data_IF_361648864430
#
_entry.id   IF_361648864430
#
_cell.length_a   1.000
_cell.length_b   1.000
_cell.length_c   1.000
_cell.angle_alpha   90.00
_cell.angle_beta   90.00
_cell.angle_gamma   90.00
#
_symmetry.space_group_name_H-M   'P 1'
#
loop_
_entity.id
_entity.type
_entity.pdbx_description
1 polymer ?
#
# COMPACT_ATOMS: atom_id res chain seq x y z
N UNK A 1 -4.52 -13.83 5.86
CA UNK A 1 -5.55 -14.25 7.41
C UNK A 1 -6.65 -13.16 6.97
N UNK A 2 -7.87 -14.00 8.06
CA UNK A 2 -8.99 -12.86 8.54
C UNK A 2 -10.04 -13.78 7.70
N UNK A 3 -10.12 -14.72 7.32
CA UNK A 3 -11.13 -15.66 6.59
C UNK A 3 -11.52 -16.26 7.58
N UNK A 4 -13.16 -16.99 7.56
CA UNK A 4 -13.93 -17.75 8.54
C UNK A 4 -12.95 -18.92 8.71
N UNK A 5 -13.28 -19.29 10.56
CA UNK A 5 -13.06 -20.72 11.28
C UNK A 5 -11.13 -20.49 11.37
N UNK A 6 -10.72 -19.13 10.67
CA UNK A 6 -9.34 -18.95 10.95
C UNK A 6 -8.98 -18.16 12.30
N UNK A 7 -7.95 -19.07 13.15
CA UNK A 7 -7.35 -18.87 14.15
C UNK A 7 -5.66 -18.73 14.47
N UNK A 8 -4.95 -18.19 15.37
CA UNK A 8 -3.05 -18.14 15.23
C UNK A 8 -2.72 -19.47 15.55
N UNK A 9 -3.33 -20.38 16.02
CA UNK A 9 -2.75 -21.60 16.00
C UNK A 9 -2.96 -22.17 14.56
N UNK A 10 -4.14 -22.21 13.66
CA UNK A 10 -5.01 -22.93 12.51
C UNK A 10 -3.54 -21.89 11.56
N UNK A 11 -3.16 -20.56 11.52
CA UNK A 11 -2.95 -19.86 10.03
C UNK A 11 -0.89 -20.26 10.50
N UNK A 12 -0.61 -20.50 12.09
CA UNK A 12 0.61 -20.87 12.42
C UNK A 12 0.79 -22.14 11.42
N UNK A 13 0.00 -23.47 11.57
CA UNK A 13 0.44 -24.28 11.11
C UNK A 13 0.45 -24.02 9.25
N UNK A 14 -0.57 -23.30 8.76
CA UNK A 14 -0.60 -23.01 7.32
C UNK A 14 0.67 -22.59 7.07
N UNK A 15 1.11 -21.18 7.63
CA UNK A 15 2.41 -20.52 7.79
C UNK A 15 3.56 -21.97 7.90
N UNK A 16 3.73 -22.31 8.36
CA UNK A 16 4.78 -23.59 8.33
C UNK A 16 4.97 -24.74 7.21
N UNK A 17 4.27 -25.06 6.94
CA UNK A 17 3.82 -25.79 5.85
C UNK A 17 4.24 -24.59 4.30
N UNK A 18 3.74 -23.37 4.31
CA UNK A 18 4.45 -22.58 3.13
C UNK A 18 5.89 -21.88 3.26
N UNK A 19 6.68 -21.67 4.84
CA UNK A 19 7.97 -21.90 5.14
C UNK A 19 8.74 -23.03 4.47
N UNK A 20 8.37 -24.00 4.26
CA UNK A 20 8.76 -25.26 3.93
C UNK A 20 8.76 -25.39 2.73
N UNK A 21 7.72 -25.02 2.07
CA UNK A 21 8.33 -24.91 0.20
C UNK A 21 9.06 -23.75 0.18
N UNK A 22 9.46 -22.85 0.79
CA UNK A 22 10.72 -21.86 0.77
C UNK A 22 10.18 -20.49 -0.48
N UNK A 23 9.15 -19.99 -0.68
CA UNK A 23 9.07 -19.40 -1.64
C UNK A 23 9.46 -18.04 -1.90
N UNK A 24 10.16 -17.44 -3.09
CA UNK A 24 11.22 -16.54 -2.88
C UNK A 24 10.26 -15.20 -2.15
N UNK A 25 9.34 -14.95 -2.75
CA UNK A 25 8.06 -14.07 -2.22
C UNK A 25 6.90 -14.07 -1.49
N UNK A 26 6.43 -13.85 -0.21
CA UNK A 26 4.88 -14.47 -0.11
C UNK A 26 3.92 -12.70 -0.01
N UNK A 27 2.73 -12.63 -0.25
CA UNK A 27 1.71 -11.53 0.39
C UNK A 27 0.82 -12.28 1.32
N UNK A 28 0.44 -11.51 2.59
CA UNK A 28 -0.08 -12.12 3.22
C UNK A 28 -1.52 -10.82 3.63
N UNK A 29 -2.31 -10.89 2.95
CA UNK A 29 -2.92 -9.95 3.13
C UNK A 29 -4.47 -10.22 3.87
N UNK A 30 -4.69 -9.10 4.81
CA UNK A 30 -6.17 -8.79 5.59
C UNK A 30 -7.24 -9.06 4.79
N UNK A 31 -8.52 -9.89 5.20
CA UNK A 31 -9.42 -10.12 4.32
C UNK A 31 -10.75 -8.98 4.66
N UNK A 32 -10.63 -8.26 3.73
CA UNK A 32 -11.65 -6.77 3.78
C UNK A 32 -12.75 -7.78 3.02
N UNK A 33 -13.89 -7.93 4.27
CA UNK A 33 -14.84 -7.91 4.39
C UNK A 33 -16.17 -6.90 4.00
N UNK A 34 -16.94 -6.71 2.84
CA UNK A 34 -17.59 -5.80 1.90
C UNK A 34 -18.41 -6.41 1.29
N UNK A 35 -19.36 -7.16 1.60
CA UNK A 35 -20.72 -8.39 1.20
C UNK A 35 -21.48 -6.87 0.60
N UNK A 36 -21.56 -6.08 0.46
CA UNK A 36 -22.51 -5.08 -0.23
C UNK A 36 -21.75 -4.55 -1.63
N UNK A 37 -20.54 -5.00 -1.71
CA UNK A 37 -19.92 -3.76 -2.93
C UNK A 37 -19.46 -5.71 -3.92
N UNK A 38 -18.78 -6.67 -2.99
CA UNK A 38 -18.53 -8.12 -3.22
C UNK A 38 -20.02 -8.54 -2.77
N UNK A 39 -20.65 -9.37 -4.02
CA UNK A 39 -22.30 -10.09 -3.85
C UNK A 39 -21.86 -11.61 -3.30
N UNK A 40 -20.46 -12.45 -3.65
CA UNK A 40 -20.27 -13.47 -3.40
C UNK A 40 -20.10 -13.53 -1.73
N UNK A 41 -19.07 -12.65 -0.96
CA UNK A 41 -18.79 -12.80 0.47
C UNK A 41 -19.93 -12.71 1.30
N UNK A 42 -21.20 -12.67 0.76
CA UNK A 42 -22.54 -12.74 1.68
C UNK A 42 -23.14 -14.32 1.98
N UNK A 43 -21.76 -14.85 1.29
CA UNK A 43 -21.98 -16.39 1.85
C UNK A 43 -20.96 -17.31 2.70
N UNK A 44 -20.59 -15.82 3.45
CA UNK A 44 -19.57 -16.27 4.77
C UNK A 44 -20.58 -15.68 5.97
N UNK A 45 -20.54 -16.55 6.66
CA UNK A 45 -21.13 -15.67 8.18
C UNK A 45 -20.27 -15.05 8.73
N UNK A 46 -20.66 -13.90 9.07
CA UNK A 46 -19.77 -13.23 9.93
C UNK A 46 -19.84 -13.37 11.22
N UNK A 47 -20.21 -14.28 12.17
CA UNK A 47 -19.91 -14.88 13.15
C UNK A 47 -18.96 -15.92 12.99
N UNK A 48 -18.12 -16.55 11.91
CA UNK A 48 -17.49 -17.39 11.91
C UNK A 48 -15.85 -16.51 11.28
N UNK A 49 -16.07 -14.75 11.36
CA UNK A 49 -14.88 -14.37 10.99
C UNK A 49 -13.96 -14.10 12.25
N UNK A 50 -12.68 -14.31 12.11
CA UNK A 50 -11.43 -14.17 13.50
C UNK A 50 -12.52 -12.67 13.80
N UNK A 51 -11.74 -12.42 15.35
CA UNK A 51 -12.18 -11.29 15.77
C UNK A 51 -11.29 -10.16 15.98
N UNK A 52 -11.14 -8.55 15.77
CA UNK A 52 -10.31 -7.53 15.47
C UNK A 52 -8.56 -8.54 16.59
N UNK A 53 -8.62 -8.88 17.49
CA UNK A 53 -8.01 -9.12 18.23
C UNK A 53 -7.24 -10.26 17.31
N UNK A 54 -7.95 -11.31 17.38
CA UNK A 54 -7.38 -12.80 16.94
C UNK A 54 -6.42 -12.25 15.22
N UNK A 55 -7.02 -11.67 14.98
CA UNK A 55 -6.42 -10.72 13.10
C UNK A 55 -5.60 -10.47 13.43
N UNK A 56 -5.05 -9.09 14.59
CA UNK A 56 -3.46 -9.04 15.22
C UNK A 56 -2.85 -9.89 15.50
N UNK A 57 -3.38 -10.44 16.18
CA UNK A 57 -2.44 -11.51 17.09
C UNK A 57 -1.84 -12.59 16.22
N UNK A 58 -2.68 -13.08 14.86
CA UNK A 58 -2.45 -13.38 13.70
C UNK A 58 -1.60 -12.94 12.63
N UNK A 59 -1.42 -11.38 12.32
CA UNK A 59 -0.74 -11.13 11.71
C UNK A 59 0.97 -10.88 12.94
N UNK A 60 0.98 -10.31 13.91
CA UNK A 60 2.45 -10.23 14.82
C UNK A 60 2.69 -11.50 14.90
N UNK A 61 2.04 -12.75 14.94
CA UNK A 61 2.70 -14.30 14.63
C UNK A 61 3.06 -14.28 13.35
N UNK A 62 2.71 -13.98 12.54
CA UNK A 62 3.12 -14.17 10.96
C UNK A 62 4.33 -13.60 10.49
N UNK A 63 4.31 -12.27 11.44
CA UNK A 63 6.06 -11.51 11.15
C UNK A 63 6.96 -12.02 11.74
N UNK A 64 6.53 -12.20 13.29
CA UNK A 64 7.72 -12.75 14.19
C UNK A 64 8.13 -14.15 13.40
N UNK A 65 7.57 -14.81 12.58
CA UNK A 65 7.79 -16.22 12.35
C UNK A 65 8.30 -15.93 11.12
N UNK A 66 8.05 -15.03 10.19
CA UNK A 66 8.73 -15.27 8.84
C UNK A 66 9.80 -14.15 9.26
N UNK A 67 10.42 -13.35 9.90
CA UNK A 67 11.53 -12.39 10.50
C UNK A 67 12.27 -13.69 10.70
N UNK A 68 11.90 -15.15 11.79
CA UNK A 68 12.84 -15.86 12.23
C UNK A 68 13.07 -16.99 11.09
N UNK A 69 12.12 -16.98 10.11
CA UNK A 69 12.41 -17.84 9.09
C UNK A 69 13.34 -17.12 8.04
N UNK A 70 13.89 -16.09 8.07
CA UNK A 70 14.68 -15.48 7.56
C UNK A 70 14.10 -15.12 6.41
N UNK A 71 12.84 -14.10 6.30
CA UNK A 71 12.01 -13.27 5.59
C UNK A 71 12.29 -11.63 5.96
N UNK A 72 12.15 -10.96 4.88
CA UNK A 72 12.47 -9.14 5.29
C UNK A 72 11.31 -9.08 5.39
N UNK A 73 10.61 -8.58 6.04
CA UNK A 73 9.50 -7.36 5.52
C UNK A 73 9.24 -6.10 4.58
N UNK A 74 8.96 -6.52 3.72
CA UNK A 74 9.21 -5.28 2.62
C UNK A 74 8.20 -4.00 2.64
N UNK A 75 7.04 -4.30 3.05
CA UNK A 75 5.73 -3.61 3.59
C UNK A 75 4.42 -3.70 3.27
N UNK A 76 3.86 -3.36 3.92
CA UNK A 76 2.38 -3.37 3.88
C UNK A 76 1.94 -5.22 4.31
N UNK A 77 1.84 -5.97 3.38
CA UNK A 77 1.36 -7.36 3.64
C UNK A 77 2.53 -8.43 2.75
N UNK A 78 3.70 -7.77 2.24
CA UNK A 78 4.59 -8.11 1.32
C UNK A 78 5.86 -8.74 1.91
N UNK A 79 6.46 -9.93 2.04
CA UNK A 79 7.57 -10.51 2.49
C UNK A 79 8.30 -11.13 1.29
N UNK A 80 9.52 -10.99 1.47
CA UNK A 80 11.04 -11.49 0.87
C UNK A 80 11.68 -12.26 0.96
N UNK A 81 12.56 -12.95 0.15
CA UNK A 81 13.67 -13.07 0.90
C UNK A 81 14.72 -11.92 0.56
N UNK A 82 15.81 -12.03 1.23
CA UNK A 82 16.69 -10.85 1.68
C UNK A 82 17.87 -10.50 0.49
N UNK A 83 17.93 -11.40 -0.19
CA UNK A 83 18.83 -11.48 -1.67
C UNK A 83 17.62 -11.17 -3.26
N UNK A 84 16.12 -11.16 -2.80
CA UNK A 84 15.39 -10.91 -3.28
C UNK A 84 15.67 -9.30 -4.17
N UNK A 85 15.59 -9.06 -5.32
CA UNK A 85 15.41 -7.46 -5.39
C UNK A 85 14.69 -6.43 -5.12
N UNK A 86 13.65 -6.91 -4.50
CA UNK A 86 12.57 -5.98 -3.66
C UNK A 86 13.13 -5.58 -2.43
N UNK A 87 14.01 -6.23 -1.84
CA UNK A 87 14.90 -6.40 -0.44
C UNK A 87 15.75 -5.71 -0.59
N UNK A 88 16.51 -5.66 -1.72
CA UNK A 88 17.72 -4.84 -2.06
C UNK A 88 17.34 -3.63 -2.51
N UNK A 89 16.50 -3.16 -3.34
CA UNK A 89 16.10 -2.17 -3.56
C UNK A 89 15.41 -1.44 -2.59
N UNK A 90 14.59 -1.94 -1.39
CA UNK A 90 14.42 -1.05 -0.14
C UNK A 90 15.32 -0.64 0.18
N UNK A 91 16.46 -1.63 0.43
CA UNK A 91 17.65 -1.27 1.39
C UNK A 91 18.78 -0.12 0.56
N UNK A 92 18.50 0.12 -0.23
CA UNK A 92 19.13 1.06 -1.16
C UNK A 92 18.36 2.29 -1.04
N UNK A 93 17.24 2.12 -1.29
CA UNK A 93 16.25 3.56 -1.57
C UNK A 93 15.54 4.08 -2.55
N UNK A 94 15.74 2.42 -3.40
CA UNK A 94 15.07 2.59 -4.87
C UNK A 94 13.59 1.74 -4.94
N UNK A 95 13.08 0.88 -3.85
CA UNK A 95 11.95 0.69 -3.75
C UNK A 95 10.87 1.43 -4.35
N UNK A 96 10.36 1.13 -5.62
CA UNK A 96 9.05 1.57 -5.75
C UNK A 96 7.64 0.77 -6.22
N UNK A 97 6.97 1.96 -6.08
CA UNK A 97 5.25 1.00 -5.88
C UNK A 97 4.22 1.32 -7.36
N UNK A 98 3.88 0.12 -7.87
CA UNK A 98 2.71 0.82 -8.64
C UNK A 98 1.17 0.34 -8.42
N UNK A 99 0.34 0.10 -9.46
CA UNK A 99 -0.91 -0.72 -8.73
C UNK A 99 -0.72 -1.81 -9.22
N UNK A 100 0.10 -2.98 -9.42
CA UNK A 100 0.67 -4.33 -9.08
C UNK A 100 0.93 -5.04 -8.14
N UNK A 101 1.75 -3.86 -7.14
CA UNK A 101 2.67 -3.98 -5.86
C UNK A 101 4.02 -2.73 -6.38
N UNK A 102 5.00 -4.19 -5.07
CA UNK A 102 6.20 -3.30 -5.19
C UNK A 102 6.96 -3.58 -6.23
N UNK A 103 8.21 -2.74 -6.76
CA UNK A 103 8.60 -3.21 -8.01
C UNK A 103 9.91 -2.09 -7.88
N UNK A 104 11.23 -3.01 -8.80
CA UNK A 104 12.57 -2.18 -8.99
C UNK A 104 12.50 -0.90 -10.00
N UNK A 105 11.75 -1.03 -10.76
CA UNK A 105 11.63 -0.23 -11.97
C UNK A 105 10.45 0.87 -11.58
N UNK A 106 11.47 2.00 -11.02
CA UNK A 106 11.10 3.07 -10.81
C UNK A 106 10.66 3.75 -12.37
N UNK A 107 10.74 4.96 -12.11
CA UNK A 107 9.74 6.17 -12.99
C UNK A 107 9.20 5.78 -14.97
N UNK A 108 9.51 4.16 -14.90
CA UNK A 108 8.40 3.78 -15.97
C UNK A 108 6.99 4.23 -16.69
N UNK A 109 6.61 4.39 -17.61
CA UNK A 109 5.23 4.67 -17.65
C UNK A 109 4.97 3.74 -17.91
N UNK A 110 3.42 2.88 -17.21
CA UNK A 110 2.64 1.82 -17.14
C UNK A 110 1.72 1.88 -18.36
N UNK A 111 1.29 0.98 -19.72
CA UNK A 111 0.55 0.81 -19.76
C UNK A 111 -0.34 -0.25 -19.43
N UNK A 112 -1.34 -0.04 -19.11
CA UNK A 112 -2.94 -0.89 -18.77
C UNK A 112 -3.51 -1.55 -20.15
N UNK A 113 -3.51 -2.18 -20.19
CA UNK A 113 -4.42 -3.09 -21.29
C UNK A 113 -5.30 -4.51 -20.69
N UNK A 114 -6.10 -4.21 -21.62
CA UNK A 114 -7.65 -5.10 -21.01
C UNK A 114 -8.62 -4.00 -20.27
N UNK A 115 -9.72 -5.29 -19.78
CA UNK A 115 -11.03 -4.16 -18.70
C UNK A 115 -10.63 -3.85 -17.43
N UNK A 116 -10.88 -3.07 -17.30
CA UNK A 116 -10.38 -2.41 -15.78
C UNK A 116 -8.94 -1.85 -15.49
N UNK A 117 -8.10 -1.90 -16.58
CA UNK A 117 -7.01 -1.91 -16.41
C UNK A 117 -6.32 -0.55 -15.93
N UNK A 118 -5.63 -0.37 -15.52
CA UNK A 118 -5.01 1.12 -14.67
C UNK A 118 -3.86 1.51 -15.75
N UNK A 119 -3.64 2.40 -16.48
CA UNK A 119 -2.06 3.08 -17.17
C UNK A 119 -1.74 4.39 -16.16
N UNK A 120 -0.53 4.56 -16.11
CA UNK A 120 0.27 5.67 -15.66
C UNK A 120 1.02 5.98 -17.04
N UNK A 121 0.81 7.14 -17.68
CA UNK A 121 2.05 8.14 -18.04
C UNK A 121 1.95 9.30 -18.15
N UNK A 122 3.77 9.40 -17.41
CA UNK A 122 3.78 10.71 -17.04
C UNK A 122 3.32 11.24 -15.71
N UNK A 123 2.34 12.34 -15.64
CA UNK A 123 1.19 12.93 -14.91
C UNK A 123 -0.07 13.08 -14.86
N UNK A 124 -0.22 11.35 -15.45
CA UNK A 124 -1.58 11.07 -15.91
C UNK A 124 -1.94 9.64 -15.21
N UNK A 125 -3.13 9.32 -15.08
CA UNK A 125 -4.03 8.06 -14.97
C UNK A 125 -4.97 8.00 -15.39
N UNK A 126 -4.88 6.96 -16.30
CA UNK A 126 -5.97 6.29 -17.45
C UNK A 126 -6.49 5.02 -16.47
N UNK A 127 -8.02 4.67 -16.68
CA UNK A 127 -8.58 3.62 -16.48
C UNK A 127 -9.34 3.12 -17.53
N UNK A 128 -9.10 2.02 -18.05
CA UNK A 128 -9.99 1.36 -19.08
C UNK A 128 -11.51 0.63 -18.60
N UNK A 129 -12.24 0.60 -19.76
CA UNK A 129 -13.33 0.18 -19.61
C UNK A 129 -13.78 -1.01 -18.56
N UNK A 130 -15.13 -0.83 -17.91
CA UNK A 130 -14.91 -2.05 -16.70
C UNK A 130 -15.67 -3.39 -16.83
N UNK A 131 -16.41 -3.29 -18.23
CA UNK A 131 -17.59 -4.38 -19.04
C UNK A 131 -16.80 -4.78 -19.79
N UNK A 132 -16.49 -6.33 -20.46
CA UNK A 132 -16.60 -7.02 -21.48
C UNK A 132 -16.82 -6.09 -22.70
N UNK A 133 -18.00 -6.02 -22.81
CA UNK A 133 -18.81 -5.74 -24.01
C UNK A 133 -18.99 -4.39 -24.35
N UNK A 134 -18.75 -3.11 -23.41
CA UNK A 134 -17.99 -1.63 -23.68
C UNK A 134 -16.74 -1.61 -24.21
N UNK A 135 -16.18 -2.10 -23.53
CA UNK A 135 -14.67 -2.62 -24.10
C UNK A 135 -13.92 -3.28 -25.05
N UNK A 136 -14.64 -4.09 -25.45
CA UNK A 136 -14.79 -4.57 -27.20
C UNK A 136 -15.80 -3.95 -28.14
N UNK A 137 -16.75 -3.24 -27.70
CA UNK A 137 -17.00 -2.50 -28.57
C UNK A 137 -16.25 -0.64 -29.11
N UNK A 138 -15.83 -0.43 -27.96
CA UNK A 138 -14.51 0.60 -28.23
C UNK A 138 -13.38 0.23 -29.15
N UNK A 139 -13.05 -0.94 -28.45
CA UNK A 139 -11.64 -1.23 -29.29
C UNK A 139 -12.36 -2.07 -30.64
N UNK A 140 -13.23 -2.44 -31.47
CA UNK A 140 -13.50 -2.76 -32.71
C UNK A 140 -13.80 -1.83 -33.24
N UNK A 141 -14.91 -0.34 -32.56
CA UNK A 141 -14.55 0.85 -33.44
C UNK A 141 -13.10 1.48 -33.91
N UNK A 142 -12.35 0.83 -33.86
CA UNK A 142 -10.82 1.45 -33.42
C UNK A 142 -10.34 2.73 -32.34
N UNK A 143 -11.51 2.47 -31.44
CA UNK A 143 -11.18 3.85 -30.27
C UNK A 143 -10.36 3.30 -29.24
N UNK A 144 -9.54 3.81 -28.75
CA UNK A 144 -8.78 3.61 -27.17
C UNK A 144 -10.22 3.22 -26.42
N UNK A 145 -10.17 2.27 -25.34
CA UNK A 145 -11.55 1.95 -24.17
C UNK A 145 -11.17 2.70 -22.88
N UNK A 146 -10.62 3.55 -22.99
CA UNK A 146 -10.20 4.97 -21.92
C UNK A 146 -11.55 4.81 -21.48
N UNK A 147 -12.21 4.61 -19.82
CA UNK A 147 -13.58 5.44 -19.38
C UNK A 147 -13.24 6.65 -18.93
N UNK A 148 -11.99 6.81 -17.88
CA UNK A 148 -11.91 8.07 -17.44
C UNK A 148 -10.12 7.98 -17.09
N UNK A 149 -10.18 9.16 -16.81
CA UNK A 149 -8.33 9.38 -16.63
C UNK A 149 -8.00 10.47 -15.27
N UNK A 150 -7.48 11.43 -14.88
CA UNK A 150 -7.19 11.79 -14.10
C UNK A 150 -5.40 12.45 -14.30
N UNK A 151 -5.31 13.60 -14.49
CA UNK A 151 -4.17 14.49 -14.77
C UNK A 151 -3.75 15.19 -12.94
N UNK A 152 -2.69 15.00 -13.01
CA UNK A 152 -1.91 15.23 -11.66
C UNK A 152 -1.20 16.67 -11.92
N UNK A 153 -1.85 17.26 -10.89
CA UNK A 153 -1.21 19.03 -10.45
C UNK A 153 -0.08 18.66 -10.26
N UNK A 154 0.83 19.86 -9.75
CA UNK A 154 2.08 20.08 -9.04
C UNK A 154 1.96 19.53 -7.60
N UNK A 155 0.71 19.78 -7.14
CA UNK A 155 0.88 19.95 -5.62
C UNK A 155 0.50 18.20 -5.17
N UNK A 156 -0.36 17.45 -6.33
CA UNK A 156 -0.65 15.72 -6.59
C UNK A 156 0.55 15.48 -6.54
N UNK A 157 1.54 15.74 -8.03
CA UNK A 157 2.97 15.54 -7.78
C UNK A 157 4.16 14.92 -6.88
N UNK A 158 3.84 16.46 -5.97
CA UNK A 158 4.67 16.15 -5.29
C UNK A 158 4.14 15.20 -3.29
N UNK A 159 2.62 15.25 -3.84
CA UNK A 159 2.13 14.52 -2.44
C UNK A 159 1.96 12.81 -2.84
N UNK A 160 2.30 12.94 -4.26
CA UNK A 160 2.60 11.59 -5.04
C UNK A 160 3.58 10.97 -4.46
N UNK A 161 5.14 11.73 -4.41
CA UNK A 161 6.41 11.39 -4.71
C UNK A 161 6.61 11.26 -2.65
N UNK A 162 5.93 11.94 -1.96
CA UNK A 162 6.08 11.80 -0.26
C UNK A 162 5.95 10.65 0.07
N UNK A 163 4.28 10.62 -0.24
CA UNK A 163 3.38 9.20 0.01
C UNK A 163 4.49 7.86 -0.94
N UNK A 164 5.09 7.90 -1.82
CA UNK A 164 5.43 6.32 -2.40
C UNK A 164 6.53 6.30 -1.81
N UNK A 165 7.89 7.43 -1.18
CA UNK A 165 8.98 7.40 -0.74
C UNK A 165 8.62 6.61 0.86
N UNK A 166 7.86 7.40 1.31
CA UNK A 166 7.03 6.51 2.89
C UNK A 166 7.10 5.21 2.75
N UNK A 167 5.91 5.49 1.75
CA UNK A 167 5.47 3.46 1.67
C UNK A 167 6.47 2.91 1.37
N UNK A 168 7.41 2.90 0.42
CA UNK A 168 8.39 2.06 0.20
C UNK A 168 9.26 2.19 0.96
N UNK A 169 9.63 2.97 0.58
CA UNK A 169 11.15 3.01 1.75
C UNK A 169 11.85 3.14 3.86
N UNK A 170 10.25 3.60 3.91
CA UNK A 170 9.83 3.83 5.24
C UNK A 170 10.98 4.57 6.03
N UNK A 171 11.36 6.13 5.17
CA UNK A 171 12.12 7.01 5.77
C UNK A 171 11.96 8.02 4.24
N UNK A 172 12.05 9.82 4.77
CA UNK A 172 11.62 10.72 4.09
C UNK A 172 12.97 11.28 4.64
N UNK A 173 13.96 12.02 3.38
CA UNK A 173 14.64 13.17 3.89
C UNK A 173 14.22 14.74 3.12
N UNK A 174 13.55 15.64 3.96
CA UNK A 174 13.32 16.35 3.75
C UNK A 174 14.17 17.62 2.17
N UNK A 175 15.42 17.26 2.41
CA UNK A 175 15.89 18.27 1.62
C UNK A 175 15.49 17.32 0.32
N UNK A 176 15.95 15.99 -0.33
CA UNK A 176 15.65 15.06 -1.51
C UNK A 176 14.33 16.05 -2.13
N UNK A 177 13.05 16.25 -1.74
CA UNK A 177 12.08 16.43 -1.53
C UNK A 177 12.00 18.44 -2.15
N UNK A 178 13.14 18.88 -1.32
CA UNK A 178 12.69 20.30 -1.41
C UNK A 178 14.03 20.49 -2.58
N UNK A 179 15.07 19.71 -3.20
CA UNK A 179 15.46 19.94 -4.04
C UNK A 179 14.84 19.35 -5.43
N UNK A 180 13.81 18.29 -5.32
CA UNK A 180 13.22 18.16 -6.63
C UNK A 180 11.83 19.31 -6.77
N UNK A 181 11.06 19.48 -6.09
CA UNK A 181 10.19 20.04 -6.08
C UNK A 181 10.33 21.09 -6.38
N UNK A 182 11.28 22.45 -5.76
CA UNK A 182 11.80 23.58 -5.49
C UNK A 182 10.86 24.26 -4.27
N UNK A 183 10.58 23.34 -3.24
CA UNK A 183 9.88 23.61 -1.63
C UNK A 183 10.59 23.68 -0.39
N UNK A 184 9.73 24.50 0.42
CA UNK A 184 10.74 24.45 1.64
C UNK A 184 9.41 23.57 2.26
N UNK A 185 10.07 22.15 2.64
CA UNK A 185 9.18 21.33 3.27
C UNK A 185 8.49 21.28 4.62
N UNK A 186 9.09 22.25 5.21
CA UNK A 186 8.65 23.06 6.35
C UNK A 186 7.47 23.83 6.58
N UNK A 187 7.62 24.52 5.19
CA UNK A 187 6.57 25.42 5.41
C UNK A 187 4.83 25.02 4.03
N UNK A 188 5.64 23.95 3.12
CA UNK A 188 4.73 23.55 2.27
C UNK A 188 3.77 22.30 2.98
N UNK A 189 4.50 21.41 3.82
CA UNK A 189 3.37 20.78 4.86
C UNK A 189 3.41 20.89 6.46
N UNK A 190 3.51 22.20 6.36
CA UNK A 190 3.17 22.80 8.23
C UNK A 190 2.10 21.98 8.50
N UNK A 191 0.91 21.75 7.73
CA UNK A 191 -0.50 21.46 8.53
C UNK A 191 0.18 19.55 9.14
N UNK A 192 0.70 19.25 7.95
CA UNK A 192 1.00 17.49 7.95
C UNK A 192 2.12 17.12 8.77
N UNK A 193 2.97 18.01 8.87
CA UNK A 193 3.64 18.07 10.12
C UNK A 193 3.52 18.18 11.40
N UNK A 194 2.75 19.16 11.63
CA UNK A 194 1.38 18.92 13.22
C UNK A 194 0.80 17.89 13.11
N UNK A 195 0.30 17.04 12.09
CA UNK A 195 -0.53 15.88 12.26
C UNK A 195 0.28 14.59 12.75
N UNK A 196 1.67 15.15 12.06
CA UNK A 196 2.39 13.39 12.47
C UNK A 196 3.03 13.58 13.78
N UNK A 197 2.62 14.79 14.84
CA UNK A 197 3.30 14.97 15.95
C UNK A 197 2.62 13.68 16.79
N UNK A 198 1.46 13.48 16.96
CA UNK A 198 0.56 12.87 17.85
C UNK A 198 1.07 11.06 17.81
N UNK A 199 1.09 11.08 15.96
CA UNK A 199 1.97 9.68 16.13
C UNK A 199 3.45 9.49 15.85
N UNK A 200 4.45 10.39 16.41
CA UNK A 200 5.30 10.60 16.57
C UNK A 200 5.60 10.65 18.26
N UNK A 201 4.75 10.39 19.09
CA UNK A 201 4.18 10.32 20.50
C UNK A 201 3.52 9.28 20.73
N UNK A 202 3.18 8.58 19.83
CA UNK A 202 2.67 7.21 19.81
C UNK A 202 4.09 6.40 19.86
N UNK A 203 5.32 6.70 19.11
CA UNK A 203 6.07 6.19 18.60
C UNK A 203 5.99 5.67 17.16
N UNK A 204 4.96 5.53 16.32
CA UNK A 204 5.10 5.01 15.32
C UNK A 204 5.88 5.37 14.06
N UNK A 205 6.24 7.20 14.33
CA UNK A 205 7.81 7.58 13.58
C UNK A 205 8.60 8.14 14.56
N UNK A 206 9.36 8.48 13.55
CA UNK A 206 10.57 9.61 14.17
C UNK A 206 10.54 10.58 13.68
N UNK A 207 10.13 11.71 13.86
CA UNK A 207 10.56 13.16 12.80
C UNK A 207 11.64 14.01 13.92
N UNK A 208 12.78 13.90 12.76
CA UNK A 208 13.12 15.24 13.27
C UNK A 208 12.90 16.04 12.55
N UNK A 209 14.07 17.60 12.26
CA UNK A 209 14.18 19.00 11.81
C UNK A 209 14.37 18.38 10.31
N UNK A 210 14.73 17.36 9.90
CA UNK A 210 14.71 16.81 8.10
C UNK A 210 14.67 15.85 7.57
N UNK A 211 14.33 15.14 8.53
CA UNK A 211 13.38 13.53 8.27
C UNK A 211 12.57 13.04 8.81
N UNK A 212 11.49 12.16 8.41
CA UNK A 212 10.60 10.87 8.84
C UNK A 212 11.60 10.17 9.24
N UNK A 213 11.41 9.00 9.82
CA UNK A 213 12.18 7.21 9.73
C UNK A 213 10.50 7.06 10.86
N UNK A 214 9.63 5.68 9.55
CA UNK A 214 8.90 4.98 10.23
C UNK A 214 9.29 3.90 11.35
N UNK A 215 8.86 4.08 12.18
CA UNK A 215 9.35 3.14 13.26
C UNK A 215 8.95 1.86 13.24
N UNK A 216 9.44 0.41 13.67
CA UNK A 216 8.78 -0.86 13.46
C UNK A 216 6.86 -0.89 13.88
N UNK A 217 6.90 -0.33 14.50
CA UNK A 217 4.78 0.06 14.59
C UNK A 217 4.40 0.50 13.93
N UNK A 218 5.11 1.49 13.71
CA UNK A 218 4.35 2.39 12.43
C UNK A 218 4.15 2.07 10.92
N UNK A 219 5.15 0.73 10.74
CA UNK A 219 5.35 0.02 9.68
C UNK A 219 4.18 -0.50 9.30
N UNK A 220 3.35 -0.95 10.30
CA UNK A 220 2.06 -1.76 10.14
C UNK A 220 0.67 -0.81 10.19
N UNK A 221 1.02 0.55 10.67
CA UNK A 221 -0.16 1.45 9.90
C UNK A 221 0.91 2.46 9.14
N UNK A 222 1.49 2.15 8.00
CA UNK A 222 1.88 3.04 7.23
C UNK A 222 1.02 3.96 6.45
N UNK A 223 -0.09 2.98 6.01
CA UNK A 223 -1.50 3.77 5.50
C UNK A 223 -2.11 5.00 6.34
N UNK A 224 -1.98 4.80 7.80
CA UNK A 224 -2.82 5.86 8.40
C UNK A 224 -1.41 7.17 8.23
N UNK A 225 0.16 6.86 8.37
CA UNK A 225 0.95 7.99 8.25
C UNK A 225 0.79 8.43 6.89
N UNK A 226 1.35 7.97 5.56
CA UNK A 226 0.63 8.09 4.10
C UNK A 226 -0.66 9.35 4.24
N UNK A 227 -1.75 8.99 5.02
CA UNK A 227 -3.06 9.26 4.56
C UNK A 227 -3.01 11.23 5.08
N UNK A 228 -1.92 10.96 6.46
CA UNK A 228 -1.62 12.60 6.81
C UNK A 228 -1.10 13.36 5.52
N UNK A 229 -0.96 12.48 4.37
CA UNK A 229 -0.61 13.71 3.13
C UNK A 229 -1.32 13.63 2.40
N UNK A 230 -2.86 13.00 2.33
CA UNK A 230 -3.63 12.98 1.33
C UNK A 230 -4.79 14.32 1.45
N UNK A 231 -4.46 14.76 0.53
CA UNK A 231 -5.92 16.15 0.98
C UNK A 231 -7.11 15.68 -0.02
N UNK A 232 -7.29 14.73 -0.30
CA UNK A 232 -8.36 14.19 -0.90
C UNK A 232 -9.28 13.63 0.00
N UNK A 233 -8.80 12.84 1.00
CA UNK A 233 -8.81 12.24 1.72
C UNK A 233 -9.97 12.89 2.77
N UNK A 234 -9.50 14.25 3.42
CA UNK A 234 -9.92 15.27 4.47
C UNK A 234 -11.13 15.85 3.60
N UNK A 235 -11.48 15.56 2.16
CA UNK A 235 -12.96 16.13 1.34
C UNK A 235 -13.22 15.34 1.41
N UNK A 236 -13.31 13.86 1.79
CA UNK A 236 -14.20 12.51 1.20
C UNK A 236 -14.38 11.85 3.12
N UNK A 237 -14.43 12.73 4.24
CA UNK A 237 -15.35 11.82 5.14
C UNK A 237 -16.34 11.51 5.37
N UNK A 238 -17.24 11.32 4.22
CA UNK A 238 -18.62 10.79 3.71
C UNK A 238 -18.36 9.74 3.27
N UNK A 239 -17.34 8.86 2.53
CA UNK A 239 -17.24 7.77 2.19
C UNK A 239 -16.44 6.58 3.35
N UNK A 240 -17.49 5.70 3.40
CA UNK A 240 -16.81 4.56 4.30
C UNK A 240 -16.37 3.33 3.46
N UNK A 241 -14.90 3.64 4.28
CA UNK A 241 -13.78 2.53 3.67
C UNK A 241 -13.84 1.11 4.79
N UNK A 242 -12.90 0.29 4.37
CA UNK A 242 -12.78 -0.84 4.97
C UNK A 242 -12.21 -0.16 6.30
N UNK A 243 -12.68 -1.20 7.70
CA UNK A 243 -11.58 -1.00 9.02
C UNK A 243 -10.37 -1.40 8.61
N UNK A 244 -9.26 -0.74 9.01
CA UNK A 244 -8.07 -1.80 8.96
C UNK A 244 -7.65 -2.48 9.37
N UNK A 245 -8.32 -2.52 11.37
CA UNK A 245 -8.59 -3.83 11.95
C UNK A 245 -9.73 -3.63 12.72
#
# INVERSE_FOLDING_TARGET
YGLPFQSVKSFETTLDKVIQASPDRMSIFNYAHLPTLFKPQRRINEDELPSPQEKLDILTMTADKLAQAGYVYIGMDHFAKPDDELAIAQREGTLYRNFQGYSTHAECDLIGIGITSIGMVGPTYSQNLKTLDEYYEMIDSGSLAVFRGLRLNRDDEIRRDVITKLICNFTLDFAVIEKIWEISFGEYFETELRQLKDMADDGLIELTGNQINVMPKGRFLIRNICMVFDIYMKQQQQARFSKVI
#
